data_IF_847782025018
#
_entry.id   IF_847782025018
#
_cell.length_a   1.000
_cell.length_b   1.000
_cell.length_c   1.000
_cell.angle_alpha   90.00
_cell.angle_beta   90.00
_cell.angle_gamma   90.00
#
_symmetry.space_group_name_H-M   'P 1'
#
loop_
_entity.id
_entity.type
_entity.pdbx_description
1 polymer ?
#
# COMPACT_ATOMS: atom_id res chain seq x y z
N UNK A 1 -1.04 -10.32 19.69
CA UNK A 1 -2.30 -10.12 18.92
C UNK A 1 -3.57 -10.70 18.74
N UNK A 2 -3.60 -11.72 19.31
CA UNK A 2 -4.78 -12.61 19.58
C UNK A 2 -5.84 -11.39 20.08
N UNK A 3 -5.79 -10.70 20.74
CA UNK A 3 -6.33 -9.46 22.23
C UNK A 3 -6.69 -8.65 20.75
N UNK A 4 -5.79 -8.02 19.61
CA UNK A 4 -6.14 -6.98 18.73
C UNK A 4 -7.55 -7.78 17.67
N UNK A 5 -7.75 -9.09 17.48
CA UNK A 5 -7.72 -10.21 16.39
C UNK A 5 -9.54 -10.04 16.94
N UNK A 6 -9.22 -10.62 18.24
CA UNK A 6 -10.63 -10.58 19.04
C UNK A 6 -11.56 -8.99 19.01
N UNK A 7 -11.06 -7.80 19.25
CA UNK A 7 -11.65 -6.95 19.22
C UNK A 7 -12.19 -6.59 17.62
N UNK A 8 -10.86 -7.29 16.99
CA UNK A 8 -11.84 -6.69 15.01
C UNK A 8 -13.33 -7.65 15.19
N UNK A 9 -13.00 -9.12 15.62
CA UNK A 9 -13.79 -9.92 15.29
C UNK A 9 -15.32 -9.66 15.66
N UNK A 10 -14.86 -9.10 17.03
CA UNK A 10 -16.39 -8.78 17.48
C UNK A 10 -16.94 -7.53 16.88
N UNK A 11 -16.18 -6.85 15.66
CA UNK A 11 -17.02 -5.44 15.10
C UNK A 11 -17.23 -5.92 13.87
N UNK A 12 -18.91 -5.92 13.87
CA UNK A 12 -19.79 -5.59 12.70
C UNK A 12 -18.82 -4.92 11.34
N UNK A 13 -18.46 -3.60 12.09
CA UNK A 13 -17.65 -3.13 10.44
C UNK A 13 -16.11 -3.64 9.85
N UNK A 14 -16.27 -5.04 10.43
CA UNK A 14 -14.95 -5.62 9.68
C UNK A 14 -15.26 -7.15 9.48
N UNK A 15 -14.81 -7.08 8.13
CA UNK A 15 -14.44 -8.40 7.59
C UNK A 15 -13.49 -8.91 6.99
N UNK A 16 -13.37 -10.31 7.19
CA UNK A 16 -11.69 -10.60 6.74
C UNK A 16 -11.94 -11.30 5.41
N UNK A 17 -13.30 -11.15 4.35
CA UNK A 17 -13.23 -11.44 3.01
C UNK A 17 -12.55 -10.60 1.96
N UNK A 18 -11.54 -10.41 1.53
CA UNK A 18 -11.35 -9.85 0.46
C UNK A 18 -11.25 -10.87 -0.68
N UNK A 19 -11.90 -11.07 -1.73
CA UNK A 19 -11.55 -11.40 -3.63
C UNK A 19 -10.15 -11.76 -3.92
N UNK A 20 -9.52 -12.59 -4.42
CA UNK A 20 -8.59 -11.90 -5.16
C UNK A 20 -8.84 -10.60 -6.06
N UNK A 21 -9.90 -10.42 -6.58
CA UNK A 21 -10.39 -9.41 -7.45
C UNK A 21 -10.27 -8.12 -7.37
N UNK A 22 -10.73 -7.96 -5.94
CA UNK A 22 -10.77 -6.87 -5.19
C UNK A 22 -9.12 -6.33 -4.60
N UNK A 23 -8.27 -7.48 -4.38
CA UNK A 23 -6.61 -7.69 -3.79
C UNK A 23 -6.20 -6.82 -4.82
N UNK A 24 -6.07 -7.37 -6.15
CA UNK A 24 -5.87 -7.28 -7.59
C UNK A 24 -6.07 -5.60 -7.94
N UNK A 25 -7.11 -5.50 -7.60
CA UNK A 25 -7.87 -4.08 -8.16
C UNK A 25 -7.33 -2.83 -7.69
N UNK A 26 -7.51 -3.19 -5.77
CA UNK A 26 -6.33 -2.19 -4.89
C UNK A 26 -5.46 -2.11 -5.46
N UNK A 27 -4.29 -3.42 -5.68
CA UNK A 27 -3.09 -3.11 -6.42
C UNK A 27 -2.79 -2.52 -7.58
N UNK A 28 -3.39 -2.70 -8.46
CA UNK A 28 -3.59 -1.72 -9.70
C UNK A 28 -3.62 -0.06 -9.45
N UNK A 29 -4.77 0.14 -8.66
CA UNK A 29 -5.11 1.64 -8.02
C UNK A 29 -3.42 1.96 -7.39
N UNK A 30 -3.00 1.22 -6.20
CA UNK A 30 -2.59 1.81 -5.89
C UNK A 30 -0.98 1.91 -6.34
N UNK A 31 -0.57 1.31 -7.26
CA UNK A 31 0.28 1.20 -8.28
C UNK A 31 0.08 2.47 -8.97
N UNK A 32 -0.86 2.46 -9.34
CA UNK A 32 -1.15 4.29 -9.98
C UNK A 32 -0.73 5.02 -9.54
N UNK A 33 -1.32 4.91 -8.19
CA UNK A 33 -1.03 6.42 -7.12
C UNK A 33 0.28 6.30 -7.25
N UNK A 34 1.45 5.09 -6.99
CA UNK A 34 2.63 5.73 -6.99
C UNK A 34 3.24 6.03 -7.67
N UNK A 35 3.18 5.68 -8.66
CA UNK A 35 3.67 6.35 -10.10
C UNK A 35 3.13 7.57 -10.27
N UNK A 36 2.00 8.13 -9.98
CA UNK A 36 1.62 9.71 -10.17
C UNK A 36 2.49 10.12 -9.02
N UNK A 37 2.89 9.92 -7.54
CA UNK A 37 3.86 10.46 -7.03
C UNK A 37 5.44 10.52 -7.21
N UNK A 38 5.88 9.36 -8.49
CA UNK A 38 6.98 9.91 -8.51
C UNK A 38 7.12 10.25 -9.74
N UNK A 39 6.01 10.60 -10.72
CA UNK A 39 6.58 11.76 -11.70
C UNK A 39 6.43 12.97 -10.98
N UNK A 40 5.12 13.26 -10.47
CA UNK A 40 5.15 14.63 -9.70
C UNK A 40 6.38 15.25 -9.14
N UNK A 41 7.25 13.78 -8.34
CA UNK A 41 8.48 14.63 -7.92
C UNK A 41 9.38 15.03 -8.90
N UNK A 42 9.58 14.74 -9.86
CA UNK A 42 10.13 15.42 -10.72
C UNK A 42 10.22 16.46 -11.45
N UNK A 43 9.07 17.10 -10.93
CA UNK A 43 8.08 18.41 -11.68
C UNK A 43 8.60 19.18 -10.84
N UNK A 44 9.23 18.94 -9.05
CA UNK A 44 9.73 19.95 -8.42
C UNK A 44 11.67 20.13 -7.97
N UNK A 45 12.36 21.28 -7.05
CA UNK A 45 13.17 21.33 -6.74
C UNK A 45 13.41 19.72 -5.63
N UNK A 46 14.62 19.36 -5.53
CA UNK A 46 14.45 18.75 -4.63
C UNK A 46 15.05 19.27 -3.56
N UNK A 47 14.02 18.53 -2.08
CA UNK A 47 13.42 19.05 -0.94
C UNK A 47 12.72 19.97 -0.79
N UNK A 48 12.66 20.56 -1.96
CA UNK A 48 11.34 21.16 -1.68
C UNK A 48 10.10 20.83 -0.89
N UNK A 49 9.05 21.36 -0.41
CA UNK A 49 7.96 21.20 -0.14
C UNK A 49 6.84 20.59 -0.68
N UNK A 50 7.06 20.71 -1.86
CA UNK A 50 5.92 19.74 -2.89
C UNK A 50 6.90 18.52 -2.94
N UNK A 51 7.98 18.48 -3.24
CA UNK A 51 9.15 17.03 -3.04
C UNK A 51 8.87 16.13 -2.29
N UNK A 52 8.84 16.69 -1.30
CA UNK A 52 8.59 16.07 0.07
C UNK A 52 7.59 15.40 0.25
N UNK A 53 6.32 16.26 -0.30
CA UNK A 53 4.95 15.79 -0.04
C UNK A 53 4.88 14.66 -1.24
N UNK A 54 5.43 14.67 -2.38
CA UNK A 54 5.27 14.03 -3.24
C UNK A 54 6.23 12.23 -3.09
N UNK A 55 7.17 12.29 -2.06
CA UNK A 55 8.04 11.30 -1.75
C UNK A 55 7.63 10.62 -0.88
N UNK A 56 7.36 11.46 0.73
CA UNK A 56 6.16 10.93 1.24
C UNK A 56 5.12 9.60 0.88
N UNK A 57 4.47 10.02 0.00
CA UNK A 57 3.51 9.38 -0.53
C UNK A 57 4.03 8.46 -1.46
N UNK A 58 4.75 8.52 -2.24
CA UNK A 58 5.69 7.83 -2.90
C UNK A 58 5.87 6.59 -1.99
N UNK A 59 6.65 6.43 -0.88
CA UNK A 59 7.20 5.79 0.35
C UNK A 59 6.19 5.07 0.73
N UNK A 60 4.70 5.71 1.14
CA UNK A 60 3.53 4.96 1.29
C UNK A 60 3.17 3.97 0.52
N UNK A 61 2.78 4.17 -0.70
CA UNK A 61 2.58 3.42 -1.48
C UNK A 61 3.29 2.60 -1.63
N UNK A 62 4.72 2.22 -2.00
CA UNK A 62 5.67 1.44 -2.08
C UNK A 62 5.16 -0.12 -1.10
N UNK A 63 5.55 0.79 0.34
CA UNK A 63 4.68 -0.11 1.44
C UNK A 63 3.51 -1.01 1.20
N UNK A 64 2.17 -0.21 0.46
CA UNK A 64 0.99 -0.89 0.66
C UNK A 64 1.19 -1.53 -1.22
N UNK A 65 1.82 -1.48 -2.39
CA UNK A 65 1.82 -2.44 -3.19
C UNK A 65 2.40 -3.63 -2.88
N UNK A 66 4.28 -3.57 -1.47
CA UNK A 66 4.19 -4.62 -1.36
C UNK A 66 3.86 -5.59 -0.80
N UNK A 67 2.66 -5.19 0.02
CA UNK A 67 1.91 -5.81 0.92
C UNK A 67 1.09 -6.40 0.50
N UNK A 68 0.12 -5.79 -0.52
CA UNK A 68 -0.91 -6.80 -1.55
C UNK A 68 -0.53 -7.45 -2.79
N UNK A 69 0.94 -7.49 -2.90
CA UNK A 69 2.07 -8.56 -4.07
C UNK A 69 2.07 -9.73 -3.30
N UNK A 70 2.01 -9.41 -1.68
CA UNK A 70 2.77 -10.52 -0.72
C UNK A 70 1.11 -10.92 -0.25
N UNK A 71 0.36 -10.52 -0.17
CA UNK A 71 -1.25 -11.19 0.08
C UNK A 71 -1.71 -12.02 -1.13
N UNK A 72 -1.03 -11.84 -2.74
CA UNK A 72 -0.98 -12.21 -3.96
C UNK A 72 -0.66 -13.40 -4.01
N UNK A 73 0.43 -13.82 -3.32
CA UNK A 73 1.41 -14.65 -3.16
C UNK A 73 2.63 -13.99 -4.33
N UNK A 74 2.58 -12.88 -4.65
CA UNK A 74 3.95 -12.40 -5.05
C UNK A 74 5.59 -13.45 -4.54
N UNK A 75 5.97 -13.95 -5.31
CA UNK A 75 7.12 -15.02 -4.85
C UNK A 75 8.44 -14.11 -4.70
N UNK A 76 8.01 -12.97 -5.57
CA UNK A 76 9.47 -11.91 -5.22
C UNK A 76 8.93 -11.14 -3.74
N UNK A 77 8.14 -11.32 -3.43
CA UNK A 77 7.91 -10.33 -2.06
C UNK A 77 8.38 -11.56 -0.71
N UNK A 78 9.53 -11.68 -0.04
CA UNK A 78 9.47 -12.80 0.82
C UNK A 78 8.85 -12.10 1.96
N UNK A 79 9.00 -11.20 2.28
CA UNK A 79 8.49 -10.50 3.53
C UNK A 79 8.05 -8.54 3.76
N UNK A 80 7.02 -8.39 3.46
CA UNK A 80 6.43 -7.25 3.62
C UNK A 80 6.87 -6.29 4.40
N UNK A 81 7.78 -6.51 5.34
CA UNK A 81 7.97 -5.28 5.91
C UNK A 81 9.35 -5.42 5.87
N UNK A 82 10.11 -6.02 5.23
CA UNK A 82 11.46 -5.89 4.82
C UNK A 82 11.65 -5.18 3.29
#
# INVERSE_FOLDING_TARGET
MGKLLSDHQESNLFSYNRSWSEMEMMLDKAERVKNHHRVEMANYPKKSKSWVFHARNFKAMEGVVKSLRWCLGDKNVAHPLD
#
